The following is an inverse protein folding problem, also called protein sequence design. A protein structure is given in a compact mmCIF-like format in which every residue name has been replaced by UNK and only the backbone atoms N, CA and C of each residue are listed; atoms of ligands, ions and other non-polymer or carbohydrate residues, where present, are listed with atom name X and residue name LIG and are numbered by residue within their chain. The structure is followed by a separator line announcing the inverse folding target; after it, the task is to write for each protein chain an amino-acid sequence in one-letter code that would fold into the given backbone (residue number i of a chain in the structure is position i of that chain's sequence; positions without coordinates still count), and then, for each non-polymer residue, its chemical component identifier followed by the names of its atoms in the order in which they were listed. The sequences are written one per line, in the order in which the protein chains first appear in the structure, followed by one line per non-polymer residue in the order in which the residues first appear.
data_IF_284741759847
#
_entry.id   IF_284741759847
#
_cell.length_a   1.000
_cell.length_b   1.000
_cell.length_c   1.000
_cell.angle_alpha   90.00
_cell.angle_beta   90.00
_cell.angle_gamma   90.00
#
_symmetry.space_group_name_H-M   'P 1'
#
loop_
_entity.id
_entity.type
_entity.pdbx_description
1 polymer ?
#
# COMPACT_ATOMS: atom_id res chain seq x y z
N UNK A 1 -5.46 -27.10 7.85
CA UNK A 1 -4.06 -26.72 7.37
C UNK A 1 -3.39 -26.61 9.10
N UNK A 2 -2.13 -27.12 9.37
CA UNK A 2 -1.64 -26.45 10.21
C UNK A 2 -1.46 -24.92 10.61
N UNK A 3 -1.81 -24.12 11.38
CA UNK A 3 -1.48 -23.14 11.51
C UNK A 3 -0.03 -22.88 11.87
N UNK A 4 0.92 -22.77 10.91
CA UNK A 4 1.95 -22.31 11.19
C UNK A 4 2.37 -20.89 10.93
N UNK A 5 3.28 -20.36 11.71
CA UNK A 5 3.82 -19.16 11.90
C UNK A 5 3.95 -18.05 10.76
N UNK A 6 4.01 -18.61 9.48
CA UNK A 6 4.06 -17.95 7.83
C UNK A 6 2.63 -17.71 7.53
N UNK A 7 1.79 -18.76 8.11
CA UNK A 7 -0.09 -18.56 7.72
C UNK A 7 -0.02 -17.13 8.36
N UNK A 8 0.28 -17.10 9.88
CA UNK A 8 -0.60 -16.26 10.93
C UNK A 8 -0.09 -14.82 10.17
N UNK A 9 1.23 -14.78 9.90
CA UNK A 9 2.00 -13.65 9.34
C UNK A 9 1.34 -13.11 8.27
N UNK A 10 0.94 -14.16 7.57
CA UNK A 10 0.30 -14.04 6.20
C UNK A 10 -0.90 -13.13 6.38
N UNK A 11 -1.92 -13.79 7.66
CA UNK A 11 -3.74 -13.19 7.50
C UNK A 11 -3.18 -11.89 8.23
N UNK A 12 -2.08 -11.54 9.02
CA UNK A 12 -2.31 -10.49 10.06
C UNK A 12 -1.80 -9.17 9.05
N UNK A 13 -0.65 -9.73 7.77
CA UNK A 13 -0.52 -8.76 6.99
C UNK A 13 -1.63 -8.69 6.28
N UNK A 14 -2.67 -9.37 5.46
CA UNK A 14 -3.73 -9.00 4.64
C UNK A 14 -4.82 -8.21 5.68
N UNK A 15 -4.37 -8.55 6.78
CA UNK A 15 -5.65 -7.32 7.85
C UNK A 15 -5.22 -6.17 8.29
N UNK A 16 -3.75 -6.13 7.89
CA UNK A 16 -3.14 -4.32 8.21
C UNK A 16 -3.21 -4.20 7.19
N UNK A 17 -3.16 -4.50 6.01
CA UNK A 17 -3.23 -3.88 4.61
C UNK A 17 -4.80 -3.36 4.24
N UNK A 18 -5.66 -4.06 4.66
CA UNK A 18 -7.09 -3.62 4.22
C UNK A 18 -7.57 -2.88 5.25
N UNK A 19 -6.64 -2.69 6.48
CA UNK A 19 -6.92 -1.19 7.59
C UNK A 19 -6.78 -0.66 6.62
N UNK A 20 -5.22 -0.40 6.55
CA UNK A 20 -4.65 0.69 5.53
C UNK A 20 -5.58 1.21 4.47
N UNK A 21 -5.97 0.17 3.62
CA UNK A 21 -7.10 0.60 2.60
C UNK A 21 -7.98 1.43 3.12
N UNK A 22 -8.66 0.78 3.92
CA UNK A 22 -9.89 2.01 4.69
C UNK A 22 -9.57 3.03 5.34
N UNK A 23 -8.53 3.18 5.92
CA UNK A 23 -7.70 4.51 6.17
C UNK A 23 -7.85 5.64 5.13
N UNK A 24 -7.18 4.95 4.38
CA UNK A 24 -6.20 5.82 3.19
C UNK A 24 -8.09 6.70 2.45
N UNK A 25 -8.93 5.95 2.35
CA UNK A 25 -10.19 6.00 2.04
C UNK A 25 -10.79 7.42 3.12
N UNK A 26 -11.42 6.67 4.18
CA UNK A 26 -11.69 7.48 5.10
C UNK A 26 -10.79 8.99 5.04
N UNK A 27 -9.73 8.77 5.51
CA UNK A 27 -9.20 9.96 5.98
C UNK A 27 -8.86 10.96 4.54
N UNK A 28 -9.54 10.38 3.52
CA UNK A 28 -9.34 11.37 2.07
C UNK A 28 -10.44 12.62 2.16
N UNK A 29 -11.41 12.45 2.91
CA UNK A 29 -12.28 14.20 3.19
C UNK A 29 -11.68 15.58 3.95
N UNK A 30 -10.41 14.41 4.77
CA UNK A 30 -10.03 15.39 6.27
C UNK A 30 -8.51 15.99 5.37
N UNK A 31 -8.28 15.49 4.07
CA UNK A 31 -6.66 16.33 3.76
C UNK A 31 -7.38 17.32 2.96
N UNK A 32 -6.45 18.60 2.66
CA UNK A 32 -6.70 20.05 2.19
C UNK A 32 -6.31 19.39 0.95
N UNK A 33 -7.10 20.30 -0.11
CA UNK A 33 -7.11 20.25 -1.60
C UNK A 33 -5.80 20.89 -1.77
N UNK A 34 -5.63 20.68 -3.37
CA UNK A 34 -4.44 21.40 -4.17
C UNK A 34 -3.48 19.90 -4.42
N UNK A 35 -2.48 20.56 -3.96
CA UNK A 35 -1.22 19.71 -4.20
C UNK A 35 -0.91 18.37 -2.78
N UNK A 36 -1.32 18.85 -2.04
CA UNK A 36 -1.36 17.41 -1.00
C UNK A 36 -2.87 16.27 -1.46
N UNK A 37 -3.71 17.32 -1.77
CA UNK A 37 -5.32 16.04 -1.92
C UNK A 37 -4.51 15.15 -3.41
N UNK A 38 -3.67 15.67 -4.24
CA UNK A 38 -3.57 15.00 -5.55
C UNK A 38 -2.27 14.31 -5.08
N UNK A 39 -1.06 14.49 -4.23
CA UNK A 39 0.00 13.53 -4.09
C UNK A 39 -1.16 12.15 -3.39
N UNK A 40 -1.99 12.31 -2.18
CA UNK A 40 -2.91 11.84 -1.36
C UNK A 40 -3.78 10.55 -2.38
N UNK A 41 -4.20 11.13 -3.20
CA UNK A 41 -4.69 10.05 -4.62
C UNK A 41 -3.98 9.34 -5.13
N UNK A 42 -2.73 9.16 -5.56
CA UNK A 42 -1.54 8.75 -5.82
C UNK A 42 -1.20 7.57 -4.60
N UNK A 43 -1.31 8.38 -3.39
CA UNK A 43 -1.18 7.31 -2.09
C UNK A 43 -2.39 6.33 -2.10
N UNK A 44 -3.13 6.86 -2.38
CA UNK A 44 -4.63 5.83 -2.10
C UNK A 44 -4.54 4.86 -3.48
N UNK A 45 -4.06 5.30 -4.68
CA UNK A 45 -3.97 4.44 -5.70
C UNK A 45 -2.75 3.48 -5.84
N UNK A 46 -1.82 3.75 -4.75
CA UNK A 46 -0.42 2.45 -4.63
C UNK A 46 -1.13 1.74 -3.13
N UNK A 47 -1.78 2.13 -2.67
CA UNK A 47 -2.46 1.14 -1.55
C UNK A 47 -3.58 0.15 -2.25
N UNK A 48 -4.30 0.68 -2.69
CA UNK A 48 -5.25 -0.16 -3.35
C UNK A 48 -4.39 -1.44 -4.37
N UNK A 49 -3.36 -1.23 -4.95
CA UNK A 49 -2.32 -1.75 -5.51
C UNK A 49 -2.20 -3.06 -4.86
N UNK A 50 -1.81 -2.70 -3.20
CA UNK A 50 -1.09 -3.58 -2.56
C UNK A 50 -1.95 -4.27 -2.02
N UNK A 51 -3.23 -4.14 -1.86
CA UNK A 51 -4.42 -4.34 -0.78
C UNK A 51 -4.65 -5.68 -1.77
N UNK A 52 -4.91 -5.28 -3.48
CA UNK A 52 -5.30 -6.41 -4.45
C UNK A 52 -4.10 -7.50 -3.98
N UNK A 53 -2.82 -7.31 -3.91
CA UNK A 53 -1.91 -8.10 -4.12
C UNK A 53 -1.98 -8.73 -2.74
N UNK A 54 -2.02 -8.25 -1.77
CA UNK A 54 -2.29 -9.37 -0.30
C UNK A 54 -3.77 -9.68 -0.11
N UNK A 55 -5.05 -9.86 -0.97
CA UNK A 55 -6.02 -10.48 -1.08
C UNK A 55 -5.25 -11.73 -2.32
N UNK A 56 -4.88 -11.55 -3.27
CA UNK A 56 -4.70 -12.55 -4.27
C UNK A 56 -3.32 -13.42 -3.73
N UNK A 57 -2.95 -13.08 -2.37
CA UNK A 57 -1.65 -13.75 -2.16
C UNK A 57 -2.29 -15.63 -1.95
N UNK A 58 -3.29 -16.23 -1.82
CA UNK A 58 -3.78 -17.18 -2.18
C UNK A 58 -3.54 -17.90 -3.38
N UNK A 59 -3.66 -16.93 -4.35
CA UNK A 59 -3.59 -17.61 -5.64
C UNK A 59 -2.54 -17.13 -6.14
N UNK A 60 -1.33 -16.48 -5.29
CA UNK A 60 -0.06 -16.06 -6.09
C UNK A 60 0.84 -18.01 -6.22
N UNK A 61 0.40 -18.64 -5.30
CA UNK A 61 1.25 -19.77 -5.46
C UNK A 61 0.39 -20.65 -6.61
N UNK A 62 -0.18 -20.20 -7.14
CA UNK A 62 -0.61 -21.16 -8.67
C UNK A 62 0.16 -20.74 -9.83
N UNK A 63 0.51 -19.43 -9.71
CA UNK A 63 1.25 -18.68 -10.83
C UNK A 63 2.72 -19.29 -11.60
N UNK A 64 2.94 -19.54 -12.61
CA UNK A 64 4.22 -19.88 -13.39
C UNK A 64 5.81 -19.19 -12.12
N UNK A 65 6.52 -19.50 -11.93
CA UNK A 65 7.99 -18.85 -10.95
C UNK A 65 8.43 -17.78 -11.94
N UNK A 66 7.77 -17.23 -13.06
CA UNK A 66 8.20 -15.93 -13.79
C UNK A 66 7.19 -15.44 -13.71
N UNK A 67 6.21 -15.18 -13.29
CA UNK A 67 4.83 -14.22 -12.89
C UNK A 67 5.04 -14.18 -11.91
N UNK A 68 5.14 -14.98 -10.90
CA UNK A 68 5.38 -14.50 -9.33
C UNK A 68 6.55 -14.01 -9.13
N UNK A 69 7.79 -13.40 -9.79
CA UNK A 69 9.26 -13.03 -10.12
C UNK A 69 8.66 -11.85 -10.58
N UNK A 70 7.93 -11.48 -11.64
CA UNK A 70 7.87 -9.92 -12.41
C UNK A 70 6.65 -9.67 -10.70
N UNK A 71 5.96 -10.01 -10.46
CA UNK A 71 4.92 -9.54 -9.27
C UNK A 71 5.45 -8.90 -8.42
N UNK A 72 6.57 -9.93 -7.90
CA UNK A 72 7.34 -9.61 -6.64
C UNK A 72 8.24 -7.83 -6.95
N UNK A 73 8.94 -8.41 -8.33
CA UNK A 73 9.34 -6.82 -8.59
C UNK A 73 8.72 -5.60 -9.07
N UNK A 74 7.63 -6.00 -9.17
CA UNK A 74 6.48 -5.07 -9.67
C UNK A 74 6.07 -4.27 -8.11
N UNK A 75 6.11 -4.80 -7.00
CA UNK A 75 5.38 -5.01 -5.58
C UNK A 75 6.86 -3.73 -5.12
N UNK A 76 8.34 -4.15 -4.82
CA UNK A 76 8.84 -3.67 -5.05
C UNK A 76 8.93 -2.07 -5.56
N UNK A 77 8.97 -2.08 -6.98
CA UNK A 77 8.96 -0.84 -7.68
C UNK A 77 8.15 0.22 -6.63
N UNK A 78 6.60 -0.25 -6.78
CA UNK A 78 5.57 0.00 -6.61
C UNK A 78 5.72 0.51 -4.92
N UNK A 79 6.55 -0.16 -4.28
CA UNK A 79 7.16 0.32 -2.57
C UNK A 79 8.15 0.99 -2.62
N UNK A 80 8.97 1.28 -3.57
CA UNK A 80 9.92 2.14 -3.40
C UNK A 80 9.02 4.00 -3.71
N UNK A 81 8.31 3.71 -5.28
CA UNK A 81 7.37 4.48 -5.43
C UNK A 81 6.73 5.40 -4.22
N UNK A 82 5.65 4.66 -3.51
CA UNK A 82 5.28 4.38 -2.21
C UNK A 82 5.69 5.27 -1.19
N UNK A 83 7.30 4.87 -0.73
CA UNK A 83 7.96 5.66 0.00
C UNK A 83 8.75 7.19 -0.30
N UNK A 84 8.92 6.93 -1.38
CA UNK A 84 8.95 8.68 -2.00
C UNK A 84 7.98 9.34 -1.76
N UNK A 85 6.56 8.61 -2.33
CA UNK A 85 5.71 9.68 -2.33
C UNK A 85 4.96 10.28 -0.65
N UNK A 86 5.14 8.99 0.03
CA UNK A 86 4.92 9.25 1.67
C UNK A 86 5.81 10.54 2.22
N UNK A 87 7.48 10.21 1.53
CA UNK A 87 8.38 11.18 2.40
C UNK A 87 7.92 12.86 1.98
N UNK A 88 7.67 13.05 0.39
CA UNK A 88 7.02 13.76 -0.12
C UNK A 88 6.04 14.52 0.78
N UNK A 89 4.77 13.95 0.93
CA UNK A 89 3.67 14.23 1.44
C UNK A 89 3.88 14.76 2.82
N UNK A 90 4.36 14.01 3.51
CA UNK A 90 5.39 14.01 5.03
C UNK A 90 6.10 15.64 4.91
N UNK A 91 7.39 15.67 4.32
CA UNK A 91 7.71 17.10 4.07
C UNK A 91 7.09 18.41 3.75
N UNK A 92 5.71 17.95 2.97
CA UNK A 92 4.82 19.01 2.57
C UNK A 92 3.90 19.59 3.77
N UNK A 93 3.10 18.54 4.55
CA UNK A 93 2.58 19.07 5.89
C UNK A 93 3.47 19.66 7.08
N UNK A 94 4.28 19.32 6.84
CA UNK A 94 5.79 19.92 8.02
C UNK A 94 5.69 20.93 7.38
N UNK A 95 6.17 21.45 6.27
CA UNK A 95 5.78 22.90 5.80
C UNK A 95 5.22 23.95 5.88
N UNK A 96 3.47 23.34 5.82
CA UNK A 96 2.16 23.81 5.89
C UNK A 96 2.21 24.05 7.41
N UNK A 97 2.50 23.54 8.03
CA UNK A 97 2.44 23.11 9.73
C UNK A 97 3.61 24.66 10.24
N UNK A 98 4.49 24.64 9.35
CA UNK A 98 5.99 25.50 9.88
C UNK A 98 5.49 27.01 10.30
N UNK A 99 4.61 27.17 8.73
CA UNK A 99 4.32 28.27 8.40
C UNK A 99 3.31 29.39 9.14
#
# INVERSE_FOLDING_TARGET
MPIDTTFAVSIAAMVAMLYALWQVISLRGQVPGGVVGRTWNVLTGLVVLFAVGYVAMPFLGKLSPEILRLAVAGIFLFGAVYVVVTIRLIHRVIQVLAE
#
